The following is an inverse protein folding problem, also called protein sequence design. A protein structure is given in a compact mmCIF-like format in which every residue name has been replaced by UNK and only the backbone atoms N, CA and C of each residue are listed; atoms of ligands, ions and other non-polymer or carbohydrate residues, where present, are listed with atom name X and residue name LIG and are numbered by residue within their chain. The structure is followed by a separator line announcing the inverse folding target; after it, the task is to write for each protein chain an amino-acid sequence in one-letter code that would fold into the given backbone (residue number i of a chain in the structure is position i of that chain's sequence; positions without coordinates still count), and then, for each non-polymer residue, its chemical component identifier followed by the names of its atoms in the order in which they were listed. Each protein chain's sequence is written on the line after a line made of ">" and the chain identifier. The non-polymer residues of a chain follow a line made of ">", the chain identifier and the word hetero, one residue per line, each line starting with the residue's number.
data_IF_178632326806
#
_entry.id   IF_178632326806
#
_cell.length_a   1.000
_cell.length_b   1.000
_cell.length_c   1.000
_cell.angle_alpha   90.00
_cell.angle_beta   90.00
_cell.angle_gamma   90.00
#
_symmetry.space_group_name_H-M   'P 1'
#
loop_
_entity.id
_entity.type
_entity.pdbx_description
1 polymer ?
#
# COMPACT_ATOMS: atom_id res chain seq x y z
N UNK A 1 15.17 7.42 -1.41
CA UNK A 1 14.82 6.52 -0.63
C UNK A 1 13.94 6.47 0.11
N UNK A 2 12.31 6.43 -0.62
CA UNK A 2 11.05 6.58 0.09
C UNK A 2 10.13 5.34 0.57
N UNK A 3 10.64 4.04 -0.26
CA UNK A 3 9.67 2.77 -0.05
C UNK A 3 10.53 2.13 1.40
N UNK A 4 11.80 2.18 1.77
CA UNK A 4 12.60 1.83 2.47
C UNK A 4 12.28 2.09 3.75
N UNK A 5 11.63 2.59 4.25
CA UNK A 5 11.21 2.90 5.36
C UNK A 5 9.84 2.88 5.61
N UNK A 6 9.33 2.49 6.07
CA UNK A 6 7.61 2.24 6.03
C UNK A 6 7.31 3.71 6.94
N UNK A 7 7.81 4.67 7.46
CA UNK A 7 7.70 5.63 8.10
C UNK A 7 7.44 6.62 7.59
N UNK A 8 7.63 6.35 6.00
CA UNK A 8 8.12 8.06 4.58
C UNK A 8 6.47 6.87 4.18
N UNK A 9 5.84 6.16 4.27
CA UNK A 9 4.53 6.12 3.65
C UNK A 9 3.10 6.70 4.78
N UNK A 10 3.65 6.84 6.03
CA UNK A 10 2.77 7.49 6.64
C UNK A 10 2.55 9.10 6.20
N UNK A 11 3.05 9.57 5.83
CA UNK A 11 3.47 10.78 5.04
C UNK A 11 2.10 11.22 3.70
N UNK A 12 2.45 10.31 3.01
CA UNK A 12 1.81 9.62 1.80
C UNK A 12 -0.10 9.49 2.34
N UNK A 13 -0.38 8.94 3.16
CA UNK A 13 -1.44 8.31 3.92
C UNK A 13 -2.65 10.05 3.74
N UNK A 14 -3.89 9.66 3.93
CA UNK A 14 -5.00 10.72 4.01
C UNK A 14 -4.51 11.40 5.39
N UNK A 15 -5.08 12.58 5.70
CA UNK A 15 -4.73 12.93 6.63
C UNK A 15 -5.86 12.36 8.33
N UNK A 16 -7.19 11.81 7.94
CA UNK A 16 -7.63 11.21 8.80
C UNK A 16 -7.05 9.95 9.39
N UNK A 17 -6.09 9.38 8.78
CA UNK A 17 -5.66 8.22 8.80
C UNK A 17 -4.21 8.38 9.78
N UNK A 18 -3.59 9.36 9.48
CA UNK A 18 -2.45 10.07 9.51
C UNK A 18 -2.08 9.59 11.50
N UNK A 19 -3.40 9.76 11.81
CA UNK A 19 -3.03 9.75 13.81
C UNK A 19 -3.69 8.72 13.97
N UNK A 20 -4.13 7.57 13.37
CA UNK A 20 -4.01 6.31 13.45
C UNK A 20 -3.30 4.81 13.35
N UNK A 21 -2.09 5.70 12.73
CA UNK A 21 -1.11 4.62 12.05
C UNK A 21 0.13 5.01 12.85
N UNK A 22 0.36 3.42 13.50
CA UNK A 22 1.92 3.15 14.01
C UNK A 22 2.62 2.44 13.18
N UNK A 23 4.05 3.28 12.77
CA UNK A 23 4.38 2.96 11.82
C UNK A 23 5.88 2.60 12.13
N UNK A 24 6.83 1.98 11.93
CA UNK A 24 8.13 1.72 12.55
C UNK A 24 8.99 1.62 11.02
N UNK A 25 9.88 0.90 11.00
CA UNK A 25 10.67 0.84 9.84
C UNK A 25 10.04 -0.42 8.84
N UNK A 26 10.04 -1.26 9.26
CA UNK A 26 9.29 -3.03 8.84
C UNK A 26 8.17 -3.08 9.12
N UNK A 27 6.84 -2.23 10.12
CA UNK A 27 5.71 -2.66 10.31
C UNK A 27 5.10 -1.54 10.27
N UNK A 28 3.81 -1.84 9.99
CA UNK A 28 2.19 -0.75 9.79
C UNK A 28 1.50 -1.12 10.27
N UNK A 29 1.10 -0.09 11.52
CA UNK A 29 -0.40 -1.01 12.34
C UNK A 29 -1.54 0.16 12.15
N UNK A 30 -2.70 -0.26 11.79
CA UNK A 30 -3.73 1.28 11.94
C UNK A 30 -5.24 0.39 12.27
N UNK A 31 -5.61 1.11 12.93
CA UNK A 31 -7.43 0.72 13.48
C UNK A 31 -8.24 1.58 12.43
N UNK A 32 -9.05 1.09 11.62
CA UNK A 32 -9.75 1.12 10.94
C UNK A 32 -11.76 0.77 11.12
N UNK A 33 -12.27 1.70 12.06
CA UNK A 33 -13.35 0.86 12.02
C UNK A 33 -13.54 -0.12 13.19
N UNK A 34 -13.15 0.55 14.18
CA UNK A 34 -12.72 -1.13 15.22
C UNK A 34 -12.10 -2.51 14.89
N UNK A 35 -11.91 -2.65 13.33
CA UNK A 35 -10.78 -3.53 13.08
C UNK A 35 -9.36 -3.01 12.67
N UNK A 36 -8.21 -3.80 14.04
CA UNK A 36 -7.10 -3.54 13.37
C UNK A 36 -6.05 -4.30 12.57
N UNK A 37 -5.86 -3.37 11.54
CA UNK A 37 -5.14 -4.22 10.15
C UNK A 37 -3.36 -3.86 10.38
N UNK A 38 -2.68 -4.83 11.06
CA UNK A 38 -1.05 -4.31 10.99
C UNK A 38 -0.55 -5.74 9.73
N UNK A 39 0.63 -4.88 9.35
CA UNK A 39 1.49 -5.24 8.02
C UNK A 39 2.61 -5.19 8.64
N UNK A 40 3.77 -6.14 8.18
CA UNK A 40 5.10 -6.07 8.19
C UNK A 40 5.74 -6.40 6.82
N UNK A 41 6.66 -6.04 6.70
CA UNK A 41 7.75 -6.19 5.31
C UNK A 41 8.05 -7.50 5.49
N UNK A 42 8.09 -8.64 4.10
CA UNK A 42 7.99 -10.12 4.26
C UNK A 42 9.18 -10.18 3.58
N UNK A 43 9.50 -9.41 2.83
CA UNK A 43 10.45 -9.34 1.99
C UNK A 43 10.94 -7.93 0.87
N UNK A 44 12.55 -7.94 1.02
CA UNK A 44 12.93 -6.64 0.14
C UNK A 44 14.41 -7.17 -0.27
N UNK A 45 14.31 -6.99 -1.61
CA UNK A 45 15.12 -6.73 -2.48
C UNK A 45 15.68 -5.78 -3.28
N UNK A 46 16.48 -5.09 -2.79
CA UNK A 46 17.08 -3.96 -3.52
C UNK A 46 16.65 -3.35 -5.10
N UNK A 47 16.19 -2.14 -5.13
CA UNK A 47 15.90 -2.06 -6.63
C UNK A 47 15.19 -3.02 -7.37
N UNK A 48 14.47 -3.84 -6.74
CA UNK A 48 13.58 -5.19 -7.57
C UNK A 48 12.14 -5.19 -6.73
N UNK A 49 12.08 -5.42 -5.35
CA UNK A 49 11.19 -5.98 -4.51
C UNK A 49 11.09 -5.43 -3.23
N UNK A 50 9.89 -4.98 -3.09
CA UNK A 50 9.52 -4.91 -1.36
C UNK A 50 7.83 -6.01 -1.70
N UNK A 51 7.58 -6.77 -0.87
CA UNK A 51 6.49 -7.81 -0.17
C UNK A 51 6.06 -7.43 0.97
N UNK A 52 5.02 -6.88 1.16
CA UNK A 52 4.45 -6.51 2.59
C UNK A 52 3.15 -7.53 2.81
N UNK A 53 3.37 -8.27 4.31
CA UNK A 53 2.23 -9.43 4.38
C UNK A 53 1.51 -8.97 5.93
N UNK A 54 -0.09 -9.11 6.04
CA UNK A 54 -0.46 -8.77 6.99
C UNK A 54 -0.04 -9.46 8.02
N UNK A 55 -0.06 -8.76 9.28
CA UNK A 55 0.63 -9.51 10.66
C UNK A 55 -0.61 -9.33 11.85
N UNK A 56 -1.40 -8.95 11.22
CA UNK A 56 -2.98 -8.86 11.73
C UNK A 56 -3.97 -8.53 11.41
N UNK A 57 -4.44 -9.00 10.72
CA UNK A 57 -6.20 -8.63 10.25
C UNK A 57 -7.32 -9.48 10.50
N UNK A 58 -8.69 -9.04 9.63
CA UNK A 58 -9.52 -9.92 9.79
C UNK A 58 -9.35 -11.49 8.28
N UNK A 59 -8.42 -11.29 7.45
CA UNK A 59 -8.57 -12.03 6.66
C UNK A 59 -6.60 -11.60 6.07
N UNK A 60 -6.28 -12.58 5.56
CA UNK A 60 -4.73 -13.22 5.13
C UNK A 60 -4.85 -11.79 4.23
N UNK A 61 -3.61 -11.11 3.56
CA UNK A 61 -3.25 -10.66 2.25
C UNK A 61 -1.64 -10.46 2.36
N UNK A 62 -1.58 -10.05 1.61
CA UNK A 62 -0.26 -9.24 0.55
C UNK A 62 -0.05 -8.23 -0.38
N UNK A 63 0.82 -7.51 -0.02
CA UNK A 63 0.97 -6.52 -1.94
C UNK A 63 2.48 -7.17 -2.13
N UNK A 64 2.62 -6.68 -3.23
CA UNK A 64 3.99 -7.12 -3.81
C UNK A 64 4.28 -5.89 -4.16
N UNK A 65 5.07 -4.86 -4.32
CA UNK A 65 5.54 -3.93 -5.48
C UNK A 65 6.90 -4.54 -6.01
N UNK A 66 6.76 -4.52 -7.74
CA UNK A 66 8.03 -4.91 -8.47
C UNK A 66 8.43 -3.81 -9.09
N UNK A 67 9.55 -3.76 -9.18
CA UNK A 67 10.78 -2.69 -10.13
C UNK A 67 11.56 -3.04 -11.07
N UNK A 68 10.89 -3.61 -12.14
CA UNK A 68 11.52 -4.26 -12.77
C UNK A 68 12.67 -2.62 -14.06
N UNK A 69 13.90 -3.04 -14.37
CA UNK A 69 14.33 -2.33 -15.52
C UNK A 69 13.87 -2.15 -16.54
N UNK A 70 13.80 -1.15 -17.68
CA UNK A 70 12.97 -0.95 -18.92
C UNK A 70 13.69 0.27 -19.15
N UNK A 71 14.10 0.39 -20.59
CA UNK A 71 14.51 0.84 -20.98
C UNK A 71 14.36 2.40 -21.01
N UNK A 72 14.88 3.72 -20.44
CA UNK A 72 14.86 4.74 -20.49
C UNK A 72 13.81 5.10 -18.67
N UNK A 73 13.56 3.82 -18.01
CA UNK A 73 12.52 4.43 -16.88
C UNK A 73 12.79 2.91 -15.89
N UNK A 74 11.53 2.55 -15.08
CA UNK A 74 11.13 1.48 -14.18
C UNK A 74 10.12 0.87 -14.75
N UNK A 75 9.89 0.22 -15.06
CA UNK A 75 7.99 -0.86 -14.89
C UNK A 75 8.20 -1.17 -13.62
N UNK A 76 6.77 -0.36 -13.12
CA UNK A 76 6.51 -0.95 -11.63
C UNK A 76 4.96 -1.68 -11.84
N UNK A 77 4.69 -2.62 -10.82
CA UNK A 77 3.94 -3.21 -10.92
C UNK A 77 3.60 -4.10 -9.05
N UNK A 78 1.98 -3.52 -8.75
CA UNK A 78 1.93 -3.96 -7.64
C UNK A 78 0.74 -5.35 -7.93
N UNK A 79 1.21 -6.24 -6.96
CA UNK A 79 0.63 -7.53 -6.79
C UNK A 79 -0.45 -7.34 -5.40
N UNK A 80 -1.72 -7.55 -5.32
CA UNK A 80 -2.09 -8.03 -4.35
C UNK A 80 -3.11 -8.84 -4.15
N UNK A 81 -2.58 -9.98 -3.00
CA UNK A 81 -3.27 -11.24 -3.10
C UNK A 81 -3.76 -10.98 -1.65
N UNK A 82 -5.32 -12.07 -1.55
CA UNK A 82 -5.75 -11.42 -0.52
C UNK A 82 -6.75 -13.14 -0.74
N UNK A 83 -7.07 -13.83 0.62
CA UNK A 83 -7.75 -14.85 0.77
C UNK A 83 -9.27 -14.39 1.35
N UNK A 84 -10.01 -13.65 0.50
CA UNK A 84 -11.35 -13.41 0.49
C UNK A 84 -12.15 -14.28 0.38
N UNK A 85 -13.29 -14.61 1.17
CA UNK A 85 -14.49 -15.70 1.18
C UNK A 85 -15.46 -14.75 0.11
N UNK A 86 -16.53 -15.10 -0.56
CA UNK A 86 -17.22 -14.95 -1.37
C UNK A 86 -18.01 -13.42 -1.14
N UNK A 87 -18.78 -13.74 -0.25
CA UNK A 87 -19.19 -12.26 0.56
C UNK A 87 -18.41 -10.79 0.80
N UNK A 88 -17.04 -11.56 1.13
CA UNK A 88 -15.79 -10.26 1.32
C UNK A 88 -15.80 -9.79 -0.25
N UNK A 89 -15.19 -10.57 -0.82
CA UNK A 89 -14.99 -10.22 -2.57
C UNK A 89 -16.17 -9.57 -3.15
N UNK A 90 -17.57 -9.84 -2.98
CA UNK A 90 -18.10 -9.10 -3.65
C UNK A 90 -18.95 -7.79 -3.03
N UNK A 91 -17.88 -7.30 -1.48
CA UNK A 91 -17.89 -6.02 -1.05
C UNK A 91 -16.81 -4.97 -1.25
N UNK A 92 -15.90 -5.90 -1.51
CA UNK A 92 -14.41 -4.85 -1.19
C UNK A 92 -13.62 -5.36 -2.52
N UNK A 93 -13.83 -6.53 -3.17
CA UNK A 93 -13.13 -6.24 -4.42
C UNK A 93 -12.90 -5.13 -5.43
N UNK A 94 -13.69 -4.55 -5.84
CA UNK A 94 -13.90 -3.24 -6.62
C UNK A 94 -13.23 -2.07 -6.10
N UNK A 95 -13.31 -1.81 -4.16
CA UNK A 95 -12.65 -1.23 -3.74
C UNK A 95 -11.20 -0.88 -3.28
N UNK A 96 -10.84 -2.20 -3.45
CA UNK A 96 -9.94 -3.34 -3.35
C UNK A 96 -8.61 -2.70 -4.53
N UNK A 97 -9.37 -2.61 -5.54
CA UNK A 97 -8.81 -2.34 -6.83
C UNK A 97 -8.60 -0.99 -7.04
N UNK A 98 -9.64 -0.30 -6.89
CA UNK A 98 -9.41 1.35 -7.06
C UNK A 98 -8.37 1.92 -5.84
N UNK A 99 -8.49 1.50 -4.77
CA UNK A 99 -7.12 1.80 -3.84
C UNK A 99 -5.95 1.63 -4.44
N UNK A 100 -5.91 0.21 -5.08
CA UNK A 100 -4.59 0.07 -5.66
C UNK A 100 -4.13 1.07 -6.77
N UNK A 101 -5.11 1.09 -7.63
CA UNK A 101 -5.11 2.05 -9.09
C UNK A 101 -4.74 3.24 -8.75
N UNK A 102 -5.09 3.82 -8.02
CA UNK A 102 -5.05 5.22 -7.28
C UNK A 102 -3.54 5.44 -6.38
N UNK A 103 -3.05 4.63 -5.67
CA UNK A 103 -1.70 4.22 -5.51
C UNK A 103 -0.79 4.23 -6.60
N UNK A 104 -0.91 3.59 -7.54
CA UNK A 104 -0.13 3.60 -8.60
C UNK A 104 0.15 5.05 -9.08
N UNK A 105 -1.60 5.46 -9.29
CA UNK A 105 -1.08 6.59 -10.23
C UNK A 105 -0.56 7.94 -9.22
N UNK A 106 -0.59 7.80 -7.78
CA UNK A 106 -0.07 8.84 -7.29
C UNK A 106 1.55 8.41 -6.98
N UNK A 107 1.99 7.58 -7.40
CA UNK A 107 3.49 6.80 -7.66
C UNK A 107 3.97 7.18 -8.96
N UNK A 108 3.43 7.29 -10.06
CA UNK A 108 3.88 7.52 -11.01
C UNK A 108 3.83 9.33 -11.16
N UNK A 109 2.90 10.34 -10.63
CA UNK A 109 2.94 11.48 -10.16
C UNK A 109 4.19 11.83 -9.38
N UNK A 110 4.41 11.49 -8.82
CA UNK A 110 5.67 11.45 -7.45
C UNK A 110 6.99 11.61 -8.33
N UNK A 111 7.13 10.50 -8.97
CA UNK A 111 8.25 9.66 -10.10
C UNK A 111 8.54 10.81 -11.21
N UNK A 112 7.44 11.25 -11.70
CA UNK A 112 7.56 12.75 -12.49
C UNK A 112 7.64 13.89 -11.77
N UNK A 113 7.81 14.04 -10.27
CA UNK A 113 8.37 15.16 -9.67
C UNK A 113 6.90 16.01 -9.60
N UNK A 114 5.48 15.70 -9.89
CA UNK A 114 4.49 16.10 -9.68
C UNK A 114 4.00 15.96 -8.16
N UNK A 115 2.96 17.14 -7.62
CA UNK A 115 2.39 16.31 -5.81
C UNK A 115 1.14 15.64 -6.38
N UNK A 116 1.43 14.42 -5.55
CA UNK A 116 0.30 13.41 -5.04
C UNK A 116 -1.24 14.29 -5.25
N UNK A 117 -2.05 14.25 -5.91
CA UNK A 117 -3.53 14.43 -5.64
C UNK A 117 -3.96 13.55 -5.38
N UNK A 118 -4.33 13.64 -3.43
CA UNK A 118 -5.05 12.61 -2.66
C UNK A 118 -6.47 12.76 -2.56
N UNK A 119 -7.36 12.50 -2.99
CA UNK A 119 -8.64 12.47 -3.46
C UNK A 119 -9.52 12.80 -2.18
N UNK A 120 -10.22 14.12 -2.05
CA UNK A 120 -10.55 14.23 -0.73
C UNK A 120 -12.36 13.19 -0.36
N UNK A 121 -12.37 12.40 -0.61
CA UNK A 121 -14.16 11.80 -1.30
C UNK A 121 -13.54 10.20 0.11
N UNK A 122 -12.46 9.64 0.59
CA UNK A 122 -12.67 9.12 1.36
C UNK A 122 -13.03 9.37 2.79
N UNK A 123 -13.74 10.20 2.75
CA UNK A 123 -14.64 10.49 4.49
C UNK A 123 -15.70 9.45 4.79
#
# INVERSE_FOLDING_TARGET
>A
MSFTDLRNLTQSLPEQYRGSVEADFDSLRATVQGFTIAVRVAERVPYSLIRIEDSEAPFHFSVTAHFDHADGGTDFSIEADADLNFMMKALLGGKIQQALDKAVDSLVQVSHGQKPEFPSDLG
#
